data_IF_671161023848
#
_entry.id   IF_671161023848
#
_cell.length_a   1.000
_cell.length_b   1.000
_cell.length_c   1.000
_cell.angle_alpha   90.00
_cell.angle_beta   90.00
_cell.angle_gamma   90.00
#
_symmetry.space_group_name_H-M   'P 1'
#
loop_
_entity.id
_entity.type
_entity.pdbx_description
1 polymer ?
#
# COMPACT_ATOMS: atom_id res chain seq x y z
N UNK A 1 49.28 -0.51 12.56
CA UNK A 1 50.44 -1.37 11.43
C UNK A 1 50.98 -2.36 11.41
N UNK A 2 50.98 -2.36 9.92
CA UNK A 2 51.23 -3.70 9.60
C UNK A 2 52.68 -4.22 9.95
N UNK A 3 53.06 -5.73 9.61
CA UNK A 3 54.22 -6.30 10.16
C UNK A 3 55.08 -5.89 8.80
N UNK A 4 54.48 -5.20 7.65
CA UNK A 4 55.51 -4.53 6.60
C UNK A 4 56.30 -3.75 7.43
N UNK A 5 55.59 -2.84 7.77
CA UNK A 5 55.87 -1.26 8.46
C UNK A 5 57.32 -1.71 9.34
N UNK A 6 57.25 -2.55 10.13
CA UNK A 6 57.90 -2.98 11.69
C UNK A 6 58.99 -3.08 10.93
N UNK A 7 59.23 -4.16 9.40
CA UNK A 7 60.49 -4.49 9.26
C UNK A 7 61.17 -3.59 8.44
N UNK A 8 60.45 -2.83 7.55
CA UNK A 8 60.99 -1.19 7.38
C UNK A 8 61.72 -0.40 8.32
N UNK A 9 61.06 0.06 9.37
CA UNK A 9 61.58 0.66 10.15
C UNK A 9 62.48 -0.25 10.98
N UNK A 10 63.05 -1.82 11.09
CA UNK A 10 63.91 -2.37 11.52
C UNK A 10 64.87 -2.26 10.50
N UNK A 11 64.45 -2.40 9.19
CA UNK A 11 66.06 -2.54 8.13
C UNK A 11 66.39 -0.65 8.30
N UNK A 12 65.46 0.28 8.14
CA UNK A 12 65.87 1.55 8.49
C UNK A 12 67.21 1.78 9.46
N UNK A 13 66.75 1.27 11.00
CA UNK A 13 67.74 1.35 12.01
C UNK A 13 68.82 0.83 12.02
N UNK A 14 68.88 -0.34 11.46
CA UNK A 14 70.20 -1.32 10.86
C UNK A 14 71.28 -0.40 10.13
N UNK A 15 70.46 0.01 9.32
CA UNK A 15 70.87 0.70 7.84
C UNK A 15 71.90 2.28 8.75
N UNK A 16 70.91 2.86 9.43
CA UNK A 16 71.55 3.93 9.90
C UNK A 16 72.36 3.85 11.39
N UNK A 17 72.55 2.61 12.17
CA UNK A 17 73.34 2.06 12.61
C UNK A 17 74.38 1.75 11.86
N UNK A 18 74.42 1.43 10.69
CA UNK A 18 75.67 0.88 9.88
C UNK A 18 76.48 1.77 9.44
N UNK A 19 75.80 3.32 8.51
CA UNK A 19 76.53 4.37 8.18
C UNK A 19 77.13 4.89 9.56
N UNK A 20 76.18 5.00 10.99
CA UNK A 20 77.15 5.69 12.15
C UNK A 20 78.28 5.12 12.89
N UNK A 21 78.30 3.24 12.26
CA UNK A 21 79.25 2.63 12.67
C UNK A 21 80.66 3.25 11.86
N UNK A 22 80.06 3.39 10.45
CA UNK A 22 81.35 3.67 9.61
C UNK A 22 81.76 4.94 10.14
N UNK A 23 80.91 5.88 10.02
CA UNK A 23 81.49 7.38 10.48
C UNK A 23 82.18 7.20 11.92
N UNK A 24 81.98 6.47 12.98
CA UNK A 24 82.86 6.43 14.20
C UNK A 24 84.18 6.03 13.68
N UNK A 25 84.28 4.54 13.37
CA UNK A 25 85.76 4.17 12.71
C UNK A 25 86.37 5.04 11.45
N UNK A 26 85.92 6.34 11.63
CA UNK A 26 86.22 7.31 10.33
C UNK A 26 86.53 8.52 11.06
N UNK A 27 86.17 8.28 12.05
CA UNK A 27 85.82 9.74 12.85
C UNK A 27 86.79 10.85 12.36
N UNK A 28 88.65 10.34 12.85
CA UNK A 28 89.06 11.63 12.11
C UNK A 28 89.06 12.30 10.56
N UNK A 29 88.86 11.38 9.76
CA UNK A 29 88.61 11.41 8.39
C UNK A 29 87.18 12.28 8.19
N UNK A 30 86.52 12.31 8.51
CA UNK A 30 84.89 13.08 8.98
C UNK A 30 84.90 14.45 9.33
N UNK A 31 85.54 14.78 10.85
CA UNK A 31 86.12 15.91 11.14
C UNK A 31 87.21 16.87 10.21
N UNK A 32 87.88 16.29 9.13
CA UNK A 32 88.50 17.24 8.25
C UNK A 32 87.71 17.40 6.76
N UNK A 33 86.49 16.79 6.51
CA UNK A 33 85.87 16.85 5.50
C UNK A 33 85.24 18.42 5.44
N UNK A 34 85.34 19.04 4.02
CA UNK A 34 84.95 20.30 3.77
C UNK A 34 83.04 20.63 4.31
N UNK A 35 82.41 21.16 4.68
CA UNK A 35 80.91 21.80 3.87
C UNK A 35 80.55 20.53 3.32
N UNK A 36 80.66 21.00 1.90
CA UNK A 36 80.12 20.73 0.80
C UNK A 36 80.13 19.25 1.27
N UNK A 37 81.46 18.63 0.88
CA UNK A 37 81.77 16.91 1.42
C UNK A 37 80.70 16.33 2.35
N UNK A 38 80.18 17.22 3.13
CA UNK A 38 78.77 16.60 3.97
C UNK A 38 77.59 16.48 3.75
N UNK A 39 77.24 17.65 2.56
CA UNK A 39 76.24 17.33 1.80
C UNK A 39 76.08 16.52 1.03
N UNK A 40 77.14 16.20 0.31
CA UNK A 40 77.25 15.44 -0.67
C UNK A 40 77.16 13.60 0.15
N UNK A 41 77.49 13.35 1.25
CA UNK A 41 78.06 11.94 2.30
C UNK A 41 75.77 12.36 2.40
N UNK A 42 75.51 12.84 2.87
CA UNK A 42 74.19 12.93 3.30
C UNK A 42 73.21 12.67 2.43
N UNK A 43 73.19 13.52 1.07
CA UNK A 43 72.34 13.52 0.08
C UNK A 43 72.86 11.57 -0.65
N UNK A 44 73.86 11.35 -0.60
CA UNK A 44 74.26 9.87 -1.33
C UNK A 44 73.45 8.45 -0.05
N UNK A 45 73.02 9.31 1.25
CA UNK A 45 72.58 8.27 2.49
C UNK A 45 71.47 7.80 2.20
N UNK A 46 70.82 9.39 2.23
CA UNK A 46 69.49 9.68 2.19
C UNK A 46 68.47 9.68 1.17
N UNK A 47 69.55 9.44 0.24
CA UNK A 47 68.41 9.57 -1.34
C UNK A 47 68.07 7.57 -1.36
N UNK A 48 68.87 6.80 -0.75
CA UNK A 48 67.99 5.28 -1.19
C UNK A 48 67.05 5.37 0.16
N UNK A 49 67.46 5.88 1.08
CA UNK A 49 66.19 5.62 2.18
C UNK A 49 64.80 6.47 1.42
N UNK A 50 64.83 7.82 1.16
CA UNK A 50 63.92 8.07 0.50
C UNK A 50 63.04 7.66 -0.13
N UNK A 51 63.67 6.77 -1.23
CA UNK A 51 63.34 6.03 -2.24
C UNK A 51 62.79 4.89 -1.48
N UNK A 52 63.43 4.41 -0.65
CA UNK A 52 62.76 3.49 0.24
C UNK A 52 61.49 3.08 0.89
N UNK A 53 61.33 4.69 1.25
CA UNK A 53 60.27 4.81 2.06
C UNK A 53 59.15 5.32 1.27
N UNK A 54 59.15 5.42 -0.10
CA UNK A 54 58.39 6.04 -1.03
C UNK A 54 57.57 4.93 -1.82
N UNK A 55 58.68 4.03 -2.05
CA UNK A 55 58.24 2.60 -2.57
C UNK A 55 57.31 1.71 -1.57
N UNK A 56 57.85 1.85 -0.30
CA UNK A 56 57.21 1.04 0.60
C UNK A 56 55.76 1.44 1.29
N UNK A 57 55.69 2.86 0.90
CA UNK A 57 54.37 3.52 1.04
C UNK A 57 53.78 3.54 -0.03
N UNK A 58 53.83 3.36 -1.25
CA UNK A 58 53.30 3.33 -2.41
C UNK A 58 52.64 1.40 -2.15
N UNK A 59 53.44 0.49 -1.91
CA UNK A 59 52.69 -0.63 -1.68
C UNK A 59 51.73 -0.38 -0.35
N UNK A 60 51.74 0.49 0.50
CA UNK A 60 50.75 0.38 1.99
C UNK A 60 49.66 0.68 1.32
N UNK A 61 49.82 2.00 0.30
CA UNK A 61 48.47 2.74 -0.35
C UNK A 61 47.99 1.79 -1.17
N UNK A 62 48.52 1.14 -2.11
CA UNK A 62 47.97 0.15 -2.63
C UNK A 62 47.03 -1.07 -1.87
N UNK A 63 47.74 -1.21 -0.91
CA UNK A 63 46.99 -2.47 -0.38
C UNK A 63 45.45 -1.84 0.18
N UNK A 64 45.53 -0.62 1.07
CA UNK A 64 44.66 0.12 1.20
C UNK A 64 43.30 0.36 0.64
N UNK A 65 44.05 0.85 -0.58
CA UNK A 65 42.91 0.32 -1.68
C UNK A 65 42.10 -0.40 -2.33
N UNK A 66 42.89 -1.54 -2.41
CA UNK A 66 42.40 -2.70 -2.64
C UNK A 66 41.32 -2.96 -1.61
N UNK A 67 41.52 -3.06 -0.04
CA UNK A 67 40.40 -3.08 1.01
C UNK A 67 39.46 -2.35 0.80
N UNK A 68 39.62 -0.82 0.47
CA UNK A 68 38.68 0.07 0.11
C UNK A 68 37.98 -0.43 -0.67
N UNK A 69 38.25 -1.05 -1.85
CA UNK A 69 37.24 -1.21 -3.34
C UNK A 69 36.71 -2.42 -2.84
N UNK A 70 37.60 -3.66 -2.41
CA UNK A 70 36.10 -4.98 -1.91
C UNK A 70 35.55 -4.34 -0.68
N UNK A 71 35.50 -3.71 0.18
CA UNK A 71 34.78 -3.20 0.95
C UNK A 71 33.42 -2.32 0.56
N UNK A 72 33.55 -1.37 -0.56
CA UNK A 72 32.54 -0.70 -1.39
C UNK A 72 31.76 -1.50 -2.03
N UNK A 73 32.73 -2.54 -2.79
CA UNK A 73 31.55 -3.86 -3.45
C UNK A 73 30.74 -4.63 -2.78
N UNK A 74 31.24 -4.76 -1.22
CA UNK A 74 30.39 -5.77 -0.18
C UNK A 74 28.83 -4.84 0.17
N UNK A 75 29.76 -3.35 0.24
CA UNK A 75 28.41 -2.38 0.86
C UNK A 75 27.49 -2.21 -0.52
N UNK A 76 27.93 -2.10 -2.12
CA UNK A 76 26.71 -1.74 -2.65
C UNK A 76 26.03 -3.57 -3.11
N UNK A 77 26.76 -4.14 -2.84
CA UNK A 77 25.68 -5.21 -3.04
C UNK A 77 24.53 -5.69 -1.80
N UNK A 78 25.17 -5.15 -0.74
CA UNK A 78 23.89 -4.94 0.07
C UNK A 78 22.92 -4.07 0.57
N UNK A 79 23.76 -3.32 -0.29
CA UNK A 79 22.32 -1.96 -0.48
C UNK A 79 21.64 -2.70 -1.79
N UNK A 80 21.83 -3.38 -2.74
CA UNK A 80 21.06 -3.90 -3.57
C UNK A 80 20.14 -4.77 -3.06
N UNK A 81 20.26 -5.90 -1.89
CA UNK A 81 19.79 -6.76 -1.56
C UNK A 81 18.85 -5.54 -0.56
N UNK A 82 19.25 -4.90 0.55
CA UNK A 82 17.84 -3.75 0.76
C UNK A 82 17.50 -3.57 0.10
N UNK A 83 17.42 -3.46 -1.35
CA UNK A 83 16.10 -2.32 -2.55
C UNK A 83 15.74 -3.52 -2.61
N UNK A 84 15.84 -4.80 -2.93
CA UNK A 84 14.60 -5.63 -3.28
C UNK A 84 14.44 -5.96 -2.06
N UNK A 85 14.60 -5.77 -0.50
CA UNK A 85 13.60 -6.50 0.05
C UNK A 85 12.48 -5.38 0.38
N UNK A 86 12.94 -4.25 0.27
CA UNK A 86 12.44 -2.70 0.47
C UNK A 86 10.88 -2.79 -0.51
N UNK A 87 11.25 -3.52 -1.83
CA UNK A 87 10.80 -2.93 -2.83
C UNK A 87 9.55 -4.42 -2.36
N UNK A 88 9.75 -5.38 -2.25
CA UNK A 88 8.98 -6.62 -2.18
C UNK A 88 8.33 -6.29 -0.88
N UNK A 89 8.68 -5.73 0.50
CA UNK A 89 7.74 -4.91 1.44
C UNK A 89 6.70 -3.97 0.82
N UNK A 90 7.01 -2.97 -0.48
CA UNK A 90 6.31 -2.13 -0.35
C UNK A 90 4.80 -2.50 -1.36
N UNK A 91 5.21 -3.95 -1.93
CA UNK A 91 4.42 -4.16 -3.24
C UNK A 91 3.04 -5.45 -2.06
N UNK A 92 3.69 -5.57 -0.88
CA UNK A 92 3.26 -6.38 0.11
C UNK A 92 2.13 -5.22 1.13
N UNK A 93 2.71 -4.15 1.22
CA UNK A 93 1.70 -3.35 1.80
C UNK A 93 0.69 -2.44 0.46
N UNK A 94 1.42 -2.58 -0.31
CA UNK A 94 0.13 -2.04 -1.58
C UNK A 94 -1.05 -3.31 -1.45
N UNK A 95 -0.56 -4.55 -1.48
CA UNK A 95 -1.79 -5.74 -1.61
C UNK A 95 -2.98 -5.41 -0.28
N UNK A 96 -2.14 -5.48 1.36
CA UNK A 96 -2.63 -5.11 2.32
C UNK A 96 -3.58 -3.85 1.97
N UNK A 97 -3.19 -2.68 1.73
CA UNK A 97 -4.24 -1.20 1.54
C UNK A 97 -5.07 -1.80 0.12
N UNK A 98 -5.04 -2.31 -0.79
CA UNK A 98 -6.22 -2.68 -1.61
C UNK A 98 -7.43 -3.46 -0.93
N UNK A 99 -7.11 -4.90 -0.22
CA UNK A 99 -7.74 -5.31 0.50
C UNK A 99 -8.60 -5.03 1.78
N UNK A 100 -7.92 -3.71 2.51
CA UNK A 100 -9.01 -2.94 3.21
C UNK A 100 -9.64 -1.74 2.59
N UNK A 101 -9.06 -1.45 1.56
CA UNK A 101 -9.98 -0.42 0.56
C UNK A 101 -11.20 -1.61 0.20
N UNK A 102 -11.07 -2.81 -0.08
CA UNK A 102 -12.26 -3.61 -0.92
C UNK A 102 -13.20 -4.14 0.60
N UNK A 103 -12.86 -4.36 1.64
CA UNK A 103 -13.20 -4.21 2.50
C UNK A 103 -14.34 -3.22 3.20
N UNK A 104 -13.28 -2.02 3.43
CA UNK A 104 -14.10 -0.59 3.36
C UNK A 104 -15.41 -0.53 2.22
N UNK A 105 -15.31 -0.56 0.95
CA UNK A 105 -16.13 -0.12 0.01
C UNK A 105 -17.36 -1.67 0.32
N UNK A 106 -17.07 -2.79 0.17
CA UNK A 106 -18.26 -3.70 0.89
C UNK A 106 -19.04 -3.64 1.99
N UNK A 107 -18.55 -2.71 3.23
CA UNK A 107 -18.69 -2.79 4.50
C UNK A 107 -19.61 -1.55 4.18
N UNK A 108 -19.52 -0.29 3.59
CA UNK A 108 -20.48 1.03 3.55
C UNK A 108 -21.66 0.65 2.53
N UNK A 109 -21.01 -0.12 1.50
CA UNK A 109 -22.77 -0.44 0.57
C UNK A 109 -23.89 -0.89 1.55
N UNK A 110 -24.96 -0.20 1.19
CA UNK A 110 -25.71 -0.53 2.07
C UNK A 110 -26.72 -1.50 1.34
N UNK A 111 -27.24 -2.76 1.78
CA UNK A 111 -28.09 -3.93 1.36
C UNK A 111 -29.44 -3.44 2.07
N UNK A 112 -30.73 -3.38 0.70
CA UNK A 112 -32.19 -3.65 1.22
C UNK A 112 -32.86 -4.98 1.21
N UNK A 113 -33.20 -5.53 1.64
CA UNK A 113 -33.78 -7.11 1.84
C UNK A 113 -35.15 -6.57 1.28
N UNK A 114 -36.38 -7.03 0.53
CA UNK A 114 -37.28 -6.82 0.07
C UNK A 114 -38.77 -7.89 0.49
N UNK A 115 -39.20 -8.11 1.49
CA UNK A 115 -39.94 -9.36 1.38
C UNK A 115 -41.56 -8.75 1.45
N UNK A 116 -41.98 -9.33 0.81
CA UNK A 116 -43.40 -9.28 0.29
C UNK A 116 -44.04 -9.97 0.88
N UNK A 117 -45.18 -9.43 1.79
CA UNK A 117 -46.45 -10.16 2.89
C UNK A 117 -47.52 -9.89 1.85
N UNK A 118 -47.99 -11.24 1.76
CA UNK A 118 -49.59 -11.43 0.99
C UNK A 118 -50.80 -10.45 0.60
N UNK A 119 -51.55 -10.30 0.76
CA UNK A 119 -52.87 -9.50 0.46
C UNK A 119 -53.11 -9.51 1.69
N UNK A 120 -54.37 -8.60 2.12
CA UNK A 120 -55.54 -9.09 2.92
C UNK A 120 -56.63 -8.36 1.93
N UNK A 121 -57.75 -9.06 1.63
CA UNK A 121 -59.00 -8.95 0.75
C UNK A 121 -59.77 -8.13 1.46
N UNK A 122 -60.29 -6.51 1.67
CA UNK A 122 -61.65 -6.06 2.04
C UNK A 122 -62.67 -6.20 1.71
N UNK A 123 -63.46 -7.31 2.16
CA UNK A 123 -64.86 -7.45 1.60
C UNK A 123 -65.99 -6.12 1.13
N UNK A 124 -66.61 -6.66 0.11
CA UNK A 124 -67.36 -5.36 -0.61
C UNK A 124 -67.23 -5.05 -2.15
N UNK A 125 -68.70 -5.30 -2.66
CA UNK A 125 -68.54 -5.08 -4.30
C UNK A 125 -67.65 -4.15 -5.01
N UNK A 126 -66.59 -3.41 -4.25
CA UNK A 126 -65.54 -2.78 -4.79
C UNK A 126 -64.19 -2.97 -4.21
N UNK A 127 -64.27 -4.81 -3.65
CA UNK A 127 -62.60 -5.00 -2.78
C UNK A 127 -61.43 -4.44 -3.34
N UNK A 128 -60.61 -3.38 -2.21
CA UNK A 128 -59.51 -3.09 -2.52
C UNK A 128 -58.96 -4.08 -2.45
N UNK A 129 -57.48 -4.82 -2.92
CA UNK A 129 -56.29 -6.28 -2.51
C UNK A 129 -55.24 -5.04 -1.84
N UNK A 130 -55.22 -4.66 -0.26
CA UNK A 130 -53.68 -4.39 -0.15
C UNK A 130 -52.76 -5.44 0.02
N UNK A 131 -51.19 -5.42 -0.90
CA UNK A 131 -50.41 -6.11 0.20
C UNK A 131 -49.04 -5.42 0.69
N UNK A 132 -48.96 -5.80 1.93
CA UNK A 132 -47.50 -5.45 2.22
C UNK A 132 -46.41 -5.40 1.66
N UNK A 133 -45.36 -4.98 1.27
CA UNK A 133 -44.05 -4.81 1.36
C UNK A 133 -43.20 -4.29 2.40
N UNK A 134 -42.56 -5.13 2.92
CA UNK A 134 -41.30 -5.02 3.98
C UNK A 134 -40.22 -4.66 3.27
N UNK A 135 -39.12 -3.70 3.27
CA UNK A 135 -37.45 -3.41 3.04
C UNK A 135 -37.37 -3.27 4.30
N UNK A 136 -36.18 -3.75 4.53
CA UNK A 136 -35.39 -3.66 5.52
C UNK A 136 -33.94 -3.79 5.13
N UNK A 137 -33.15 -2.59 5.99
CA UNK A 137 -31.75 -2.20 6.05
C UNK A 137 -30.94 -3.03 6.29
N UNK A 138 -29.79 -4.29 6.10
CA UNK A 138 -29.66 -5.14 6.40
C UNK A 138 -28.09 -5.04 6.32
N UNK A 139 -27.37 -4.08 5.92
CA UNK A 139 -26.16 -3.54 6.32
C UNK A 139 -25.68 -2.33 6.73
N UNK A 140 -25.66 -0.96 6.05
CA UNK A 140 -24.68 0.17 6.60
C UNK A 140 -26.33 0.71 6.19
N UNK A 141 -26.41 2.15 7.14
CA UNK A 141 -27.03 3.42 7.15
C UNK A 141 -27.19 3.76 5.62
N UNK A 142 -28.11 4.57 5.32
CA UNK A 142 -28.33 4.77 4.16
C UNK A 142 -29.10 6.15 4.37
N UNK A 143 -28.70 7.45 3.37
CA UNK A 143 -29.08 8.88 3.78
C UNK A 143 -30.32 8.92 2.53
N UNK A 144 -31.48 9.53 2.41
CA UNK A 144 -32.24 10.16 1.37
C UNK A 144 -32.78 9.32 0.73
N UNK A 145 -33.06 8.05 1.26
CA UNK A 145 -33.95 7.00 0.60
C UNK A 145 -35.36 7.48 -0.02
N UNK A 146 -35.19 7.09 -1.42
CA UNK A 146 -36.60 7.20 -2.33
C UNK A 146 -37.14 6.20 -2.49
N UNK A 147 -38.37 5.91 -2.53
CA UNK A 147 -39.05 4.45 -3.06
C UNK A 147 -40.25 5.23 -3.75
N UNK A 148 -40.01 4.61 -5.16
CA UNK A 148 -40.81 4.94 -6.29
C UNK A 148 -41.06 3.40 -7.45
N UNK A 149 -42.43 3.50 -6.91
CA UNK A 149 -43.11 2.62 -8.33
C UNK A 149 -43.19 3.23 -9.43
N UNK A 150 -43.30 2.20 -10.38
CA UNK A 150 -43.52 2.25 -11.80
C UNK A 150 -43.79 1.45 -12.45
N UNK A 151 -45.26 1.25 -13.15
CA UNK A 151 -46.24 2.96 -13.30
C UNK A 151 -46.47 3.12 -11.47
N UNK A 152 -47.09 4.28 -11.66
CA UNK A 152 -47.10 4.70 -9.67
C UNK A 152 -48.66 4.09 -8.93
N UNK A 153 -48.23 4.18 -8.24
CA UNK A 153 -49.14 2.80 -7.20
C UNK A 153 -49.85 4.05 -6.11
N UNK A 154 -50.88 3.97 -5.98
CA UNK A 154 -51.57 4.56 -4.59
C UNK A 154 -50.63 3.40 -3.24
N UNK A 155 -49.92 3.90 -3.40
CA UNK A 155 -49.03 3.51 -1.98
C UNK A 155 -49.12 4.18 0.04
N UNK A 156 -49.60 3.57 0.30
CA UNK A 156 -49.87 4.31 1.81
C UNK A 156 -48.50 3.93 2.58
N UNK A 157 -47.75 5.04 2.99
CA UNK A 157 -46.59 4.85 2.95
C UNK A 157 -45.70 5.92 3.04
N UNK A 158 -44.39 6.33 3.34
CA UNK A 158 -43.48 7.26 3.37
C UNK A 158 -42.78 6.98 1.88
N UNK A 159 -43.12 7.47 0.91
CA UNK A 159 -42.49 7.29 -0.14
C UNK A 159 -40.94 7.86 -0.12
N UNK A 160 -40.43 8.67 0.83
CA UNK A 160 -39.15 9.14 1.30
C UNK A 160 -38.45 8.76 3.19
N UNK A 161 -37.05 9.09 3.21
CA UNK A 161 -37.12 8.58 4.20
C UNK A 161 -35.44 9.22 4.41
N UNK A 162 -35.40 10.14 5.37
CA UNK A 162 -34.25 11.34 5.14
C UNK A 162 -33.09 10.49 5.98
N UNK A 163 -33.25 9.33 6.90
CA UNK A 163 -32.35 8.95 7.28
C UNK A 163 -32.44 7.21 7.98
N UNK A 164 -32.01 6.07 7.58
CA UNK A 164 -32.00 5.06 7.58
C UNK A 164 -31.17 3.97 8.55
N UNK A 165 -31.60 3.32 9.41
CA UNK A 165 -30.35 2.70 10.11
C UNK A 165 -30.40 1.33 9.97
N UNK A 166 -29.50 0.91 10.33
CA UNK A 166 -28.89 -0.99 9.71
C UNK A 166 -29.77 -1.53 10.50
N UNK A 167 -30.46 -2.66 10.18
CA UNK A 167 -31.50 -3.07 10.80
C UNK A 167 -32.80 -2.70 11.03
N UNK A 168 -33.39 -1.44 10.03
CA UNK A 168 -34.53 -0.81 10.74
C UNK A 168 -35.72 -1.25 10.01
N UNK A 169 -36.70 -1.55 9.81
CA UNK A 169 -38.01 -1.85 8.70
C UNK A 169 -38.67 -0.98 8.28
N UNK A 170 -39.25 -0.89 7.07
CA UNK A 170 -40.22 0.19 6.60
C UNK A 170 -41.45 -0.71 5.84
N UNK A 171 -42.59 -0.53 6.40
CA UNK A 171 -43.41 -1.40 5.57
C UNK A 171 -44.46 -0.65 4.90
N UNK A 172 -44.21 -0.37 3.56
CA UNK A 172 -45.07 0.07 2.43
C UNK A 172 -46.43 -0.75 2.04
N UNK A 173 -47.22 -0.80 2.39
CA UNK A 173 -49.09 -0.81 2.04
C UNK A 173 -49.41 -0.44 0.71
N UNK A 174 -49.66 -1.51 -0.45
CA UNK A 174 -50.12 -0.85 -1.57
C UNK A 174 -51.06 -1.27 -1.66
N UNK A 175 -51.84 -0.03 -1.75
CA UNK A 175 -53.31 -1.10 -2.69
C UNK A 175 -53.49 -1.35 -4.06
N UNK A 176 -54.36 -1.94 -4.44
CA UNK A 176 -54.90 -2.45 -6.16
C UNK A 176 -55.93 -2.35 -5.87
N UNK A 177 -56.69 -1.91 -6.92
CA UNK A 177 -57.71 -1.90 -7.82
C UNK A 177 -58.20 -3.26 -8.08
N UNK A 178 -59.08 -4.02 -7.86
CA UNK A 178 -59.31 -5.58 -8.75
C UNK A 178 -59.43 -6.11 -9.90
N UNK A 179 -59.91 -5.02 -10.70
CA UNK A 179 -60.53 -4.88 -12.22
C UNK A 179 -59.38 -4.51 -13.52
N UNK A 180 -57.99 -4.61 -13.28
CA UNK A 180 -56.94 -4.42 -13.91
C UNK A 180 -56.37 -5.62 -14.45
N UNK A 181 -55.77 -5.70 -15.61
CA UNK A 181 -54.51 -7.19 -15.75
C UNK A 181 -53.27 -7.20 -14.95
N UNK A 182 -52.75 -8.31 -14.47
CA UNK A 182 -51.59 -8.26 -13.83
C UNK A 182 -50.52 -7.46 -14.59
N UNK A 183 -50.63 -6.36 -13.92
CA UNK A 183 -49.31 -5.57 -14.43
C UNK A 183 -47.98 -5.60 -14.54
N UNK A 184 -47.16 -6.11 -14.74
CA UNK A 184 -45.69 -5.94 -13.92
C UNK A 184 -45.01 -4.56 -13.53
N UNK A 185 -44.93 -4.27 -12.52
CA UNK A 185 -43.96 -2.96 -11.64
C UNK A 185 -42.42 -3.06 -11.70
N UNK A 186 -42.03 -2.08 -11.49
CA UNK A 186 -40.89 -1.77 -10.97
C UNK A 186 -40.42 -1.00 -9.93
N UNK A 187 -40.57 -1.61 -8.50
CA UNK A 187 -40.00 -0.67 -7.42
C UNK A 187 -38.12 -0.24 -7.85
N UNK A 188 -38.31 1.48 -8.01
CA UNK A 188 -36.90 2.09 -7.84
C UNK A 188 -36.68 2.43 -6.21
N UNK A 189 -35.48 2.45 -5.95
CA UNK A 189 -34.83 2.58 -4.64
C UNK A 189 -34.03 3.41 -5.20
N UNK A 190 -33.94 4.69 -4.52
CA UNK A 190 -32.53 5.28 -5.08
C UNK A 190 -32.56 6.03 -3.28
N UNK A 191 -30.89 5.61 -3.07
CA UNK A 191 -30.28 6.25 -1.68
C UNK A 191 -29.15 6.89 -1.96
N UNK A 192 -28.46 7.33 -0.57
CA UNK A 192 -27.20 7.95 -0.69
C UNK A 192 -26.64 7.43 0.08
N UNK A 193 -25.52 7.09 -0.31
CA UNK A 193 -24.27 5.81 1.12
C UNK A 193 -23.80 6.66 2.00
N UNK A 194 -23.43 6.44 3.10
CA UNK A 194 -22.25 7.39 4.03
C UNK A 194 -21.41 7.95 3.46
N UNK A 195 -20.84 7.52 1.94
CA UNK A 195 -20.08 8.21 1.38
C UNK A 195 -20.27 10.02 0.72
N UNK A 196 -21.98 9.98 0.59
CA UNK A 196 -22.72 10.59 -0.13
C UNK A 196 -22.97 10.12 -1.73
N UNK A 197 -22.45 9.32 -2.04
CA UNK A 197 -22.84 8.83 -3.34
C UNK A 197 -24.19 8.38 -3.58
N UNK A 198 -24.99 8.58 -4.87
CA UNK A 198 -26.25 8.29 -4.82
C UNK A 198 -26.17 7.31 -5.73
N UNK A 199 -26.93 5.94 -5.11
CA UNK A 199 -27.30 5.27 -6.08
C UNK A 199 -28.58 4.89 -6.29
N UNK A 200 -29.22 3.59 -7.23
CA UNK A 200 -30.32 3.12 -7.58
C UNK A 200 -30.44 1.75 -7.77
N UNK A 201 -31.19 1.28 -6.91
CA UNK A 201 -31.70 -0.42 -7.09
C UNK A 201 -33.12 -0.49 -7.92
N UNK A 202 -32.89 -1.46 -8.58
CA UNK A 202 -34.43 -1.75 -9.36
C UNK A 202 -34.82 -3.01 -8.81
N UNK A 203 -36.13 -3.36 -8.30
CA UNK A 203 -37.23 -4.54 -8.11
C UNK A 203 -37.70 -4.72 -9.22
N UNK A 204 -38.18 -5.72 -9.52
CA UNK A 204 -39.31 -5.98 -10.34
C UNK A 204 -40.63 -6.79 -9.43
N UNK A 205 -41.50 -6.27 -9.62
CA UNK A 205 -42.70 -6.98 -8.97
C UNK A 205 -43.63 -7.87 -10.42
N UNK A 206 -44.04 -9.32 -9.82
CA UNK A 206 -45.46 -9.85 -11.07
C UNK A 206 -46.06 -10.18 -10.28
N UNK A 207 -47.36 -10.33 -10.37
CA UNK A 207 -48.23 -10.78 -9.68
C UNK A 207 -48.12 -12.56 -9.52
N UNK A 208 -48.92 -13.17 -8.84
CA UNK A 208 -48.12 -14.51 -8.95
C UNK A 208 -50.38 -14.69 -9.52
N UNK A 209 -50.34 -15.74 -10.48
CA UNK A 209 -51.54 -16.02 -10.63
C UNK A 209 -52.35 -17.54 -10.48
N UNK A 210 -51.35 -18.15 -9.20
CA UNK A 210 -52.15 -18.92 -8.36
C UNK A 210 -53.00 -17.83 -6.74
N UNK A 211 -53.73 -17.89 -7.05
CA UNK A 211 -54.62 -17.14 -5.68
C UNK A 211 -54.36 -15.36 -5.65
N UNK A 212 -55.38 -14.74 -5.16
CA UNK A 212 -55.83 -13.49 -5.55
C UNK A 212 -54.82 -12.63 -4.63
N UNK A 213 -54.10 -13.19 -3.41
CA UNK A 213 -53.46 -12.58 -2.29
C UNK A 213 -51.98 -12.97 -2.41
N UNK A 214 -51.25 -13.29 -3.35
CA UNK A 214 -49.75 -13.53 -3.64
C UNK A 214 -48.85 -12.86 -4.54
N UNK A 215 -48.08 -11.92 -3.77
CA UNK A 215 -47.65 -11.06 -5.27
C UNK A 215 -45.77 -11.93 -4.74
N UNK A 216 -45.60 -12.57 -5.78
CA UNK A 216 -44.38 -12.91 -6.01
C UNK A 216 -43.23 -11.86 -5.86
N UNK A 217 -41.94 -11.24 -5.22
CA UNK A 217 -41.14 -10.50 -5.40
C UNK A 217 -40.06 -11.14 -6.07
N UNK A 218 -40.10 -11.64 -7.72
CA UNK A 218 -39.06 -12.76 -7.83
C UNK A 218 -37.16 -11.56 -8.03
N UNK A 219 -36.82 -11.52 -7.02
CA UNK A 219 -35.76 -10.68 -7.20
C UNK A 219 -34.72 -10.76 -8.08
N UNK A 220 -34.56 -9.93 -9.36
CA UNK A 220 -34.24 -10.06 -10.66
C UNK A 220 -33.06 -8.64 -10.03
N UNK A 221 -32.30 -9.00 -9.78
CA UNK A 221 -31.56 -7.68 -9.53
C UNK A 221 -30.39 -7.37 -10.72
N UNK A 222 -31.02 -6.37 -11.41
CA UNK A 222 -30.61 -5.51 -12.48
C UNK A 222 -29.60 -4.56 -12.19
N UNK A 223 -28.14 -5.18 -11.82
CA UNK A 223 -27.21 -4.48 -11.76
C UNK A 223 -26.88 -3.50 -12.92
N UNK A 224 -27.56 -2.40 -13.14
CA UNK A 224 -27.50 -1.32 -14.26
C UNK A 224 -26.45 -0.03 -13.16
N UNK A 225 -24.91 -0.49 -13.96
CA UNK A 225 -23.64 0.18 -13.60
C UNK A 225 -24.23 1.60 -14.13
N UNK A 226 -24.42 2.55 -13.35
CA UNK A 226 -24.44 4.15 -13.67
C UNK A 226 -22.77 4.65 -14.40
N UNK A 227 -22.57 4.03 -15.91
CA UNK A 227 -21.84 5.08 -16.52
C UNK A 227 -21.45 6.37 -16.01
N UNK A 228 -20.81 6.16 -15.44
CA UNK A 228 -19.25 8.01 -15.23
C UNK A 228 -17.85 7.39 -15.34
#
# INVERSE_FOLDING_TARGET
MTRLSWFGVGLTLLYLGAILLFMMLNWVSFLSLKPNEWGDFLAGSFGPLAIFWLVLGFFQQGQELRLQVKELALSVEQQKESVSVTRDALDHDQLLQREKEQARIKSIQPSFSIIASGGSQQGGHNGKITNTVTVTNTRSSASNVSLVFQPPVHAGGLNFKPFWSKGEDVRLSIQFEPTGPPEKRELRISYTDTDGQSHSLYYNFAPIEKEPTSMNVSLDRAELAASI
#
